data_IF_076349417783
#
_entry.id   IF_076349417783
#
_cell.length_a   1.000
_cell.length_b   1.000
_cell.length_c   1.000
_cell.angle_alpha   90.00
_cell.angle_beta   90.00
_cell.angle_gamma   90.00
#
_symmetry.space_group_name_H-M   'P 1'
#
loop_
_entity.id
_entity.type
_entity.pdbx_description
1 polymer ?
#
# COMPACT_ATOMS: atom_id res chain seq x y z
N UNK A 1 -11.54 -23.19 -6.67
CA UNK A 1 -11.83 -21.74 -6.09
C UNK A 1 -12.26 -21.11 -8.11
N UNK A 2 -11.36 -21.01 -9.05
CA UNK A 2 -11.48 -19.89 -10.05
C UNK A 2 -12.28 -20.61 -11.06
N UNK A 3 -13.20 -22.17 -11.19
CA UNK A 3 -14.38 -22.19 -11.86
C UNK A 3 -15.33 -21.97 -11.10
N UNK A 4 -15.64 -21.75 -9.55
CA UNK A 4 -16.47 -21.27 -9.18
C UNK A 4 -16.90 -19.41 -9.02
N UNK A 5 -15.75 -18.94 -8.92
CA UNK A 5 -15.73 -17.69 -9.32
C UNK A 5 -15.91 -17.45 -10.37
N UNK A 6 -15.97 -17.54 -11.26
CA UNK A 6 -16.49 -17.60 -13.09
C UNK A 6 -17.92 -17.94 -13.00
N UNK A 7 -18.70 -19.15 -12.70
CA UNK A 7 -19.71 -19.17 -12.24
C UNK A 7 -20.61 -18.12 -11.36
N UNK A 8 -19.98 -17.99 -10.56
CA UNK A 8 -20.77 -16.46 -9.68
C UNK A 8 -21.08 -15.37 -10.55
N UNK A 9 -19.67 -14.97 -11.41
CA UNK A 9 -20.38 -13.69 -12.17
C UNK A 9 -20.73 -14.42 -13.26
N UNK A 10 -21.39 -15.58 -14.06
CA UNK A 10 -22.28 -16.06 -14.62
C UNK A 10 -23.34 -15.94 -13.75
N UNK A 11 -23.73 -16.20 -12.85
CA UNK A 11 -25.17 -16.30 -11.87
C UNK A 11 -25.36 -15.00 -11.77
N UNK A 12 -24.55 -14.02 -11.87
CA UNK A 12 -24.90 -12.29 -12.14
C UNK A 12 -25.13 -12.32 -13.01
N UNK A 13 -26.14 -10.99 -13.44
CA UNK A 13 -26.01 -10.02 -14.47
C UNK A 13 -24.85 -9.14 -15.31
N UNK A 14 -23.63 -10.37 -14.73
CA UNK A 14 -22.60 -9.53 -15.21
C UNK A 14 -22.30 -9.98 -16.32
N UNK A 15 -21.73 -9.30 -17.64
CA UNK A 15 -21.80 -10.28 -19.33
C UNK A 15 -20.41 -10.14 -19.48
N UNK A 16 -19.45 -11.42 -19.25
CA UNK A 16 -18.08 -11.31 -19.47
C UNK A 16 -17.39 -10.63 -20.38
N UNK A 17 -18.45 -11.50 -21.50
CA UNK A 17 -18.43 -10.82 -23.01
C UNK A 17 -17.56 -9.42 -23.47
N UNK A 18 -18.02 -8.53 -22.26
CA UNK A 18 -18.15 -7.13 -21.95
C UNK A 18 -16.83 -6.53 -21.17
N UNK A 19 -16.20 -7.51 -21.03
CA UNK A 19 -15.42 -7.30 -19.89
C UNK A 19 -14.13 -6.74 -20.64
N UNK A 20 -13.53 -5.20 -19.94
CA UNK A 20 -12.44 -5.03 -21.06
C UNK A 20 -10.96 -4.16 -19.96
N UNK A 21 -11.62 -5.17 -18.72
CA UNK A 21 -10.29 -4.99 -17.42
C UNK A 21 -10.54 -5.90 -16.50
N UNK A 22 -9.56 -6.34 -16.09
CA UNK A 22 -9.23 -7.37 -14.78
C UNK A 22 -8.32 -7.08 -13.78
N UNK A 23 -9.45 -6.65 -12.34
CA UNK A 23 -7.56 -6.55 -11.21
C UNK A 23 -7.62 -7.52 -10.56
N UNK A 24 -6.44 -8.71 -10.42
CA UNK A 24 -6.73 -9.10 -9.03
C UNK A 24 -5.49 -9.34 -8.48
N UNK A 25 -5.33 -10.27 -7.17
CA UNK A 25 -3.88 -10.34 -6.74
C UNK A 25 -2.87 -11.59 -6.82
N UNK A 26 -1.69 -11.51 -6.80
CA UNK A 26 -0.93 -12.39 -6.60
C UNK A 26 -1.12 -14.26 -6.29
N UNK A 27 -2.41 -14.19 -6.17
CA UNK A 27 -2.80 -15.38 -5.84
C UNK A 27 -2.57 -16.65 -7.02
N UNK A 28 -2.22 -17.66 -7.05
CA UNK A 28 -2.38 -18.81 -8.24
C UNK A 28 -3.43 -18.68 -8.54
N UNK A 29 -4.04 -19.19 -8.08
CA UNK A 29 -5.67 -19.16 -8.42
C UNK A 29 -5.73 -17.64 -9.00
N UNK A 30 -5.54 -17.06 -9.13
CA UNK A 30 -6.52 -15.83 -9.45
C UNK A 30 -5.40 -15.27 -10.94
N UNK A 31 -3.84 -15.41 -10.82
CA UNK A 31 -2.88 -15.15 -11.81
C UNK A 31 -2.34 -16.21 -12.41
N UNK A 32 -2.64 -16.82 -12.38
CA UNK A 32 -2.34 -18.28 -13.34
C UNK A 32 -2.48 -18.54 -14.63
N UNK A 33 -1.59 -18.80 -15.08
CA UNK A 33 -1.75 -18.66 -17.01
C UNK A 33 -2.87 -20.11 -17.66
N UNK A 34 -2.30 -21.03 -16.67
CA UNK A 34 -3.14 -22.02 -17.45
C UNK A 34 -4.68 -22.42 -16.96
N UNK A 35 -4.89 -21.61 -15.52
CA UNK A 35 -5.75 -22.02 -15.11
C UNK A 35 -6.68 -21.04 -13.90
N UNK A 36 -6.26 -19.91 -13.78
CA UNK A 36 -6.31 -19.00 -13.03
C UNK A 36 -7.62 -17.87 -13.23
N UNK A 37 -8.07 -17.18 -12.88
CA UNK A 37 -9.66 -16.47 -12.98
C UNK A 37 -9.00 -15.34 -14.11
N UNK A 38 -8.01 -14.88 -14.16
CA UNK A 38 -7.47 -13.59 -15.14
C UNK A 38 -7.12 -14.75 -16.48
N UNK A 39 -6.49 -16.02 -16.79
CA UNK A 39 -7.13 -16.85 -17.99
C UNK A 39 -8.55 -16.72 -18.57
N UNK A 40 -9.12 -17.78 -17.34
CA UNK A 40 -10.45 -17.75 -17.65
C UNK A 40 -11.19 -16.81 -18.40
N UNK A 41 -11.42 -15.13 -17.77
CA UNK A 41 -11.79 -14.45 -18.10
C UNK A 41 -11.05 -13.69 -19.76
N UNK A 42 -10.34 -14.14 -19.98
CA UNK A 42 -9.40 -13.81 -21.06
C UNK A 42 -9.52 -14.86 -22.09
N UNK A 43 -10.57 -15.72 -21.90
CA UNK A 43 -10.04 -17.07 -22.87
C UNK A 43 -12.10 -16.53 -23.14
N UNK A 44 -12.81 -16.38 -22.37
CA UNK A 44 -13.96 -15.35 -22.93
C UNK A 44 -13.93 -13.86 -23.76
N UNK A 45 -12.84 -12.83 -23.09
CA UNK A 45 -12.99 -11.90 -23.49
C UNK A 45 -11.66 -11.86 -23.42
N UNK A 46 -10.89 -11.70 -24.94
CA UNK A 46 -9.76 -11.62 -25.31
C UNK A 46 -8.78 -9.80 -24.47
N UNK A 47 -9.87 -9.46 -25.07
CA UNK A 47 -9.79 -7.89 -24.46
C UNK A 47 -9.29 -7.49 -23.01
N UNK A 48 -10.16 -8.33 -22.26
CA UNK A 48 -9.94 -8.46 -20.70
C UNK A 48 -8.70 -8.00 -20.33
N UNK A 49 -7.85 -6.66 -20.24
CA UNK A 49 -6.62 -6.17 -19.69
C UNK A 49 -6.53 -6.91 -18.23
N UNK A 50 -5.58 -7.64 -18.21
CA UNK A 50 -5.01 -7.98 -16.73
C UNK A 50 -3.90 -7.10 -15.99
N UNK A 51 -4.54 -6.37 -14.98
CA UNK A 51 -3.93 -5.61 -14.13
C UNK A 51 -3.36 -6.46 -12.46
N UNK A 52 -2.29 -6.80 -12.36
CA UNK A 52 -2.16 -6.97 -11.28
C UNK A 52 -1.86 -6.16 -10.01
N UNK A 53 -2.91 -6.40 -8.85
CA UNK A 53 -3.63 -5.42 -8.47
C UNK A 53 -1.85 -5.22 -7.35
N UNK A 54 -0.74 -4.46 -7.04
CA UNK A 54 0.08 -4.39 -6.53
C UNK A 54 -0.12 -3.64 -4.86
N UNK A 55 -1.89 -3.32 -5.05
CA UNK A 55 -2.32 -2.77 -3.51
C UNK A 55 -1.97 -3.22 -2.73
N UNK A 56 -2.05 -5.19 -3.03
CA UNK A 56 -2.00 -6.15 -2.18
C UNK A 56 -0.85 -6.13 -1.79
N UNK A 57 0.36 -6.22 -2.05
CA UNK A 57 1.56 -6.28 -2.28
C UNK A 57 1.96 -4.96 -1.01
N UNK A 58 1.68 -3.72 -1.67
CA UNK A 58 1.92 -3.02 -0.69
C UNK A 58 1.85 -3.33 0.36
N UNK A 59 0.61 -3.44 0.80
CA UNK A 59 -0.53 -3.50 2.09
C UNK A 59 0.50 -4.89 2.88
N UNK A 60 0.77 -5.49 2.28
CA UNK A 60 1.60 -6.75 2.87
C UNK A 60 3.19 -6.46 3.42
N UNK A 61 3.83 -5.84 2.06
CA UNK A 61 5.31 -5.10 2.56
C UNK A 61 4.82 -4.04 3.96
N UNK A 62 3.90 -3.32 3.78
CA UNK A 62 3.73 -2.09 4.80
C UNK A 62 3.77 -3.36 6.24
N UNK A 63 2.66 -4.39 6.06
CA UNK A 63 2.77 -5.48 7.25
C UNK A 63 4.06 -6.28 7.68
N UNK A 64 4.59 -6.51 7.22
CA UNK A 64 6.01 -6.71 7.28
C UNK A 64 6.91 -5.84 7.94
N UNK A 65 6.97 -4.75 7.58
CA UNK A 65 8.01 -3.53 8.06
C UNK A 65 7.22 -3.93 9.64
N UNK A 66 5.84 -3.17 10.27
CA UNK A 66 5.76 -3.37 11.53
C UNK A 66 5.41 -4.51 12.04
N UNK A 67 5.64 -5.45 11.39
CA UNK A 67 5.95 -6.85 12.03
C UNK A 67 7.11 -7.53 12.52
N UNK A 68 8.06 -6.85 11.43
CA UNK A 68 9.91 -6.80 11.39
C UNK A 68 10.34 -6.31 12.78
N UNK A 69 10.51 -5.10 12.68
CA UNK A 69 10.30 -4.57 14.08
C UNK A 69 10.02 -4.41 15.41
N UNK A 70 8.23 -5.02 15.06
CA UNK A 70 7.81 -5.26 16.34
C UNK A 70 8.27 -6.23 16.70
N UNK A 71 8.85 -7.63 16.15
CA UNK A 71 8.73 -8.78 16.66
C UNK A 71 10.11 -8.77 17.58
N UNK A 72 10.79 -7.59 17.56
CA UNK A 72 11.84 -8.18 18.15
C UNK A 72 12.61 -6.73 19.00
N UNK A 73 12.46 -7.07 20.28
CA UNK A 73 13.21 -5.60 20.95
C UNK A 73 14.15 -4.99 20.32
N UNK A 74 15.40 -5.82 20.14
CA UNK A 74 16.60 -5.42 19.72
C UNK A 74 16.31 -4.49 18.36
N UNK A 75 15.19 -4.95 17.46
CA UNK A 75 14.75 -3.93 15.96
C UNK A 75 14.30 -2.93 16.53
N UNK A 76 13.17 -3.17 17.58
CA UNK A 76 12.23 -2.38 18.11
C UNK A 76 13.45 -0.92 18.40
N UNK A 77 14.36 -1.31 19.41
CA UNK A 77 15.35 -0.13 19.81
C UNK A 77 16.14 0.44 18.69
N UNK A 78 16.47 -0.23 18.15
CA UNK A 78 17.00 0.17 16.86
C UNK A 78 16.24 1.67 16.02
N UNK A 79 14.61 1.31 15.61
CA UNK A 79 14.02 2.08 15.10
C UNK A 79 13.64 3.47 16.00
N UNK A 80 13.55 2.81 16.96
CA UNK A 80 13.43 4.22 18.19
C UNK A 80 14.45 4.66 18.29
N UNK A 81 15.85 4.31 17.79
CA UNK A 81 16.91 5.55 17.73
C UNK A 81 17.10 6.22 16.92
N UNK A 82 15.80 6.28 16.17
CA UNK A 82 15.98 7.36 14.48
C UNK A 82 14.40 7.70 14.65
N UNK A 83 13.30 7.50 15.63
CA UNK A 83 12.28 7.65 15.54
C UNK A 83 11.30 8.06 17.24
N UNK A 84 11.13 9.39 17.35
CA UNK A 84 10.58 9.14 19.01
C UNK A 84 9.43 8.50 18.78
N UNK A 85 8.88 8.12 19.86
CA UNK A 85 8.37 6.68 20.18
C UNK A 85 6.76 7.01 20.29
N UNK A 86 6.90 8.09 21.16
CA UNK A 86 4.79 8.42 20.70
C UNK A 86 4.51 7.91 20.20
N UNK A 87 4.19 7.74 19.22
CA UNK A 87 3.55 8.05 17.55
C UNK A 87 3.62 6.43 16.65
N UNK A 88 3.65 5.17 17.52
CA UNK A 88 3.93 3.91 16.62
C UNK A 88 3.31 3.04 17.42
N UNK A 89 2.02 2.73 17.59
CA UNK A 89 1.21 1.60 17.68
C UNK A 89 1.61 -0.16 17.12
N UNK A 90 2.17 -0.71 17.43
CA UNK A 90 2.12 -1.78 16.96
C UNK A 90 0.90 -2.86 16.43
N UNK A 91 -0.39 -2.44 17.53
CA UNK A 91 -1.69 -2.98 17.07
C UNK A 91 -2.60 -2.05 16.17
N UNK A 92 -1.86 -1.63 15.47
CA UNK A 92 -3.02 -0.46 14.14
C UNK A 92 -2.28 -1.01 12.80
N UNK A 93 -3.36 -1.74 12.59
CA UNK A 93 -3.44 -3.15 11.22
C UNK A 93 -3.13 -2.28 9.90
N UNK A 94 -2.27 -2.58 9.02
CA UNK A 94 -2.27 -2.02 7.51
C UNK A 94 -3.58 -2.05 6.91
N UNK A 95 -3.69 -0.49 6.53
CA UNK A 95 -5.36 -0.06 5.93
C UNK A 95 -5.83 0.82 6.68
N UNK A 96 -4.76 1.35 7.68
CA UNK A 96 -5.36 2.95 8.53
C UNK A 96 -4.33 3.98 8.08
N UNK A 97 -5.11 5.08 7.53
CA UNK A 97 -4.20 6.12 7.25
C UNK A 97 -3.25 6.62 8.46
N UNK A 98 -3.18 6.27 9.40
CA UNK A 98 -2.70 6.35 10.61
C UNK A 98 -1.15 5.89 9.89
N UNK A 99 -0.96 4.48 10.09
CA UNK A 99 0.00 3.40 9.56
C UNK A 99 0.81 4.28 8.48
N UNK A 100 0.64 4.29 7.09
CA UNK A 100 0.53 4.71 5.90
C UNK A 100 1.34 5.86 6.09
N UNK A 101 0.67 6.81 6.91
CA UNK A 101 1.33 8.15 7.19
C UNK A 101 2.72 8.60 7.69
N UNK A 102 2.73 7.61 9.24
CA UNK A 102 3.59 7.09 9.85
C UNK A 102 5.07 6.63 8.98
N UNK A 103 4.74 6.06 8.21
CA UNK A 103 5.65 5.30 7.41
C UNK A 103 6.21 6.12 6.20
N UNK A 104 5.31 7.22 5.75
CA UNK A 104 5.30 8.15 4.63
C UNK A 104 6.28 9.17 5.48
N UNK A 105 5.88 9.91 6.61
CA UNK A 105 6.50 10.55 7.28
C UNK A 105 8.19 10.56 7.83
N UNK A 106 8.08 9.07 8.26
CA UNK A 106 9.30 8.90 9.08
C UNK A 106 9.89 7.49 7.75
N UNK A 107 10.01 8.11 6.13
CA UNK A 107 10.49 6.97 5.33
C UNK A 107 12.15 6.50 5.29
N UNK A 108 13.12 8.02 5.64
CA UNK A 108 13.93 8.01 5.64
C UNK A 108 15.00 7.42 7.07
N UNK A 109 13.93 7.87 7.97
CA UNK A 109 14.38 6.91 9.39
C UNK A 109 14.04 5.02 9.82
N UNK A 110 13.22 4.97 8.73
CA UNK A 110 13.16 3.13 8.48
C UNK A 110 13.99 3.22 7.50
N UNK A 111 14.43 3.78 6.66
CA UNK A 111 15.45 3.11 5.89
C UNK A 111 16.80 2.87 6.51
N UNK A 112 16.85 4.11 7.22
CA UNK A 112 18.20 4.03 8.01
C UNK A 112 18.12 2.72 9.24
N UNK A 113 16.87 2.74 9.73
CA UNK A 113 16.71 1.47 11.20
C UNK A 113 17.07 0.15 9.77
N UNK A 114 16.43 -0.02 9.09
CA UNK A 114 16.50 -1.31 8.03
C UNK A 114 18.23 -1.72 7.98
N UNK A 115 18.81 -0.38 7.38
CA UNK A 115 20.42 -0.59 7.05
C UNK A 115 21.52 -0.89 8.28
N UNK A 116 21.45 -0.12 9.34
CA UNK A 116 21.22 -0.46 10.96
C UNK A 116 21.65 -1.91 11.41
N UNK A 117 19.72 -2.48 11.20
CA UNK A 117 19.91 -3.38 11.43
C UNK A 117 20.43 -4.52 10.63
N UNK A 118 20.93 -4.31 9.58
CA UNK A 118 21.34 -5.07 8.45
C UNK A 118 22.82 -5.95 8.62
N UNK A 119 23.70 -4.35 9.16
CA UNK A 119 24.80 -3.99 9.99
C UNK A 119 25.01 -4.83 10.87
N UNK A 120 24.24 -4.87 12.69
CA UNK A 120 24.28 -5.52 13.40
C UNK A 120 23.97 -6.70 13.92
N UNK A 121 23.40 -7.47 12.37
CA UNK A 121 23.11 -8.52 12.60
C UNK A 121 23.88 -9.81 12.10
N UNK A 122 24.28 -10.81 13.23
CA UNK A 122 25.44 -11.60 12.67
C UNK A 122 25.01 -13.17 11.86
N UNK A 123 23.65 -13.49 12.22
CA UNK A 123 22.86 -14.10 11.21
C UNK A 123 22.90 -13.87 10.30
N UNK A 124 22.67 -15.21 9.04
CA UNK A 124 22.85 -14.80 7.69
C UNK A 124 21.54 -14.94 7.05
N UNK A 125 20.28 -15.41 8.22
CA UNK A 125 18.88 -15.24 7.13
C UNK A 125 18.26 -14.32 7.83
N UNK A 126 18.71 -13.38 9.28
CA UNK A 126 17.98 -11.94 9.32
C UNK A 126 18.58 -10.92 8.65
N UNK A 127 19.70 -11.13 8.22
CA UNK A 127 20.63 -10.56 7.35
C UNK A 127 19.83 -10.33 6.16
N UNK A 128 19.98 -11.53 5.46
CA UNK A 128 19.23 -11.49 4.06
C UNK A 128 17.33 -11.35 3.85
N UNK A 129 16.41 -11.31 5.37
CA UNK A 129 15.37 -11.08 5.30
C UNK A 129 15.46 -9.68 5.41
N UNK A 130 16.57 -8.67 6.05
CA UNK A 130 16.60 -7.37 6.39
C UNK A 130 16.38 -6.97 5.08
N UNK A 131 17.80 -7.08 3.98
CA UNK A 131 18.12 -6.70 2.93
C UNK A 131 17.13 -6.91 1.72
N UNK A 132 16.25 -7.84 2.01
CA UNK A 132 15.04 -8.01 1.28
C UNK A 132 13.66 -7.47 1.73
N UNK A 133 13.51 -6.74 2.72
CA UNK A 133 12.60 -6.31 3.02
C UNK A 133 13.11 -4.53 2.37
N UNK A 134 14.37 -4.05 2.92
CA UNK A 134 14.40 -3.21 2.77
C UNK A 134 14.76 -2.58 0.97
N UNK A 135 14.99 -3.67 -0.06
CA UNK A 135 14.76 -3.63 -1.15
C UNK A 135 13.69 -3.45 -1.37
N UNK A 136 12.54 -4.50 -0.90
CA UNK A 136 10.85 -4.23 -1.59
C UNK A 136 10.53 -2.78 -1.17
N UNK A 137 11.05 -1.91 0.54
CA UNK A 137 10.73 -0.60 0.75
C UNK A 137 11.06 0.60 -0.27
N UNK A 138 12.16 0.46 -0.93
CA UNK A 138 13.06 1.04 -1.48
C UNK A 138 12.94 1.07 -3.67
N UNK A 139 11.83 -0.19 -3.52
CA UNK A 139 11.24 -0.24 -4.81
C UNK A 139 10.46 1.16 -4.75
N UNK A 140 10.76 1.74 -6.33
CA UNK A 140 10.11 2.72 -6.99
C UNK A 140 8.37 2.43 -6.55
N UNK A 141 7.81 1.46 -7.46
CA UNK A 141 6.22 1.01 -6.92
C UNK A 141 5.74 1.62 -5.66
N UNK A 142 6.55 0.77 -4.61
CA UNK A 142 6.42 0.98 -3.33
C UNK A 142 5.93 1.91 -3.07
N UNK A 143 7.26 3.25 -2.96
CA UNK A 143 7.31 4.63 -2.87
C UNK A 143 6.23 5.23 -3.65
N UNK A 144 5.64 5.01 -5.02
CA UNK A 144 4.56 5.36 -5.42
C UNK A 144 3.68 5.66 -4.75
N UNK A 145 3.20 4.39 -4.38
CA UNK A 145 1.78 3.61 -4.14
C UNK A 145 1.77 4.39 -2.75
N UNK A 146 2.72 4.17 -1.77
CA UNK A 146 3.36 4.89 -0.54
C UNK A 146 2.48 6.46 -0.33
N UNK A 147 2.69 7.08 -1.79
CA UNK A 147 1.98 8.77 -1.80
C UNK A 147 0.73 8.74 -1.90
N UNK A 148 0.32 7.62 -2.97
CA UNK A 148 -0.88 7.25 -3.62
C UNK A 148 -1.94 7.15 -2.02
N UNK A 149 -1.59 6.01 -1.85
CA UNK A 149 -2.48 5.40 -0.34
C UNK A 149 -2.84 6.68 0.63
N UNK A 150 -1.49 7.23 0.71
CA UNK A 150 -1.39 8.24 1.85
C UNK A 150 -2.58 9.37 1.60
N UNK A 151 -2.04 9.66 0.23
CA UNK A 151 -3.08 10.97 -0.13
C UNK A 151 -4.78 10.85 -0.22
N UNK A 152 -4.97 9.70 -0.79
CA UNK A 152 -6.55 8.57 -0.89
C UNK A 152 -6.89 8.19 0.44
N UNK A 153 -6.07 7.45 1.45
CA UNK A 153 -6.58 7.67 2.69
C UNK A 153 -6.65 8.95 3.68
N UNK A 154 -6.19 9.92 3.01
CA UNK A 154 -5.92 11.20 3.89
C UNK A 154 -7.47 11.80 4.07
N UNK A 155 -8.04 11.88 2.38
CA UNK A 155 -9.43 12.00 2.05
C UNK A 155 -10.68 11.58 3.08
N UNK A 156 -10.33 9.80 2.57
CA UNK A 156 -11.39 9.15 3.09
C UNK A 156 -11.37 8.98 4.86
N UNK A 157 -10.02 9.45 5.16
CA UNK A 157 -10.09 9.12 6.69
C UNK A 157 -10.85 10.19 7.29
N UNK A 158 -10.99 11.09 7.13
CA UNK A 158 -11.51 12.76 7.46
C UNK A 158 -13.19 12.57 6.66
N UNK A 159 -13.45 12.29 6.12
CA UNK A 159 -14.67 11.53 5.90
C UNK A 159 -15.49 10.99 6.49
N UNK A 160 -15.08 9.47 6.76
CA UNK A 160 -14.52 8.75 7.66
C UNK A 160 -14.93 9.10 9.26
N UNK A 161 -13.96 9.81 9.60
CA UNK A 161 -14.17 10.10 10.96
C UNK A 161 -15.65 11.06 11.42
N UNK A 162 -15.41 11.81 10.45
CA UNK A 162 -17.22 12.90 10.70
C UNK A 162 -18.35 12.05 10.17
N UNK A 163 -18.20 11.07 9.44
CA UNK A 163 -19.25 10.20 9.63
C UNK A 163 -19.33 9.52 10.42
N UNK A 164 -18.53 9.15 11.37
CA UNK A 164 -19.10 8.10 12.35
C UNK A 164 -18.73 8.74 14.06
N UNK A 165 -18.46 10.26 13.71
CA UNK A 165 -18.37 11.43 15.09
C UNK A 165 -20.01 10.75 15.94
N UNK A 166 -19.45 10.63 17.71
CA UNK A 166 -20.78 10.69 18.39
C UNK A 166 -22.03 11.73 18.17
N UNK A 167 -21.13 12.76 18.09
CA UNK A 167 -21.82 14.24 17.87
C UNK A 167 -21.99 14.54 16.44
N UNK A 168 -22.64 14.46 15.59
CA UNK A 168 -22.53 13.81 13.95
C UNK A 168 -23.30 15.14 13.77
N UNK A 169 -22.77 16.21 12.93
CA UNK A 169 -22.92 16.97 12.22
C UNK A 169 -22.92 16.70 10.72
N UNK A 170 -24.45 16.61 10.18
CA UNK A 170 -24.87 16.13 9.49
C UNK A 170 -24.57 17.42 7.76
N UNK A 171 -24.37 18.83 8.41
CA UNK A 171 -23.86 19.84 7.94
C UNK A 171 -22.32 19.27 7.52
N UNK A 172 -21.70 19.21 8.32
CA UNK A 172 -19.81 18.84 8.14
C UNK A 172 -19.69 17.44 7.57
N UNK A 173 -20.74 16.38 7.77
CA UNK A 173 -20.45 14.91 7.17
C UNK A 173 -20.44 15.41 6.02
N UNK A 174 -21.81 15.85 5.20
CA UNK A 174 -22.22 16.44 3.88
C UNK A 174 -20.81 16.87 3.14
N UNK A 175 -20.50 18.32 4.07
CA UNK A 175 -19.40 18.84 3.26
C UNK A 175 -18.19 17.97 3.28
N UNK A 176 -17.32 17.18 4.12
CA UNK A 176 -16.52 16.16 4.06
C UNK A 176 -16.83 15.19 2.97
N UNK A 177 -17.47 14.42 2.69
CA UNK A 177 -17.92 13.55 2.09
C UNK A 177 -18.05 14.34 0.04
N UNK A 178 -18.47 15.23 -0.14
CA UNK A 178 -18.37 16.47 -0.99
C UNK A 178 -16.89 16.45 -1.51
N UNK A 179 -15.94 17.00 -0.32
CA UNK A 179 -14.95 17.46 -0.63
C UNK A 179 -13.69 16.02 -0.57
N UNK A 180 -14.06 14.98 0.00
CA UNK A 180 -13.62 13.27 -0.54
C UNK A 180 -14.25 12.60 -1.90
N UNK A 181 -14.82 13.04 -2.17
CA UNK A 181 -15.27 12.57 -3.70
C UNK A 181 -14.96 14.07 -4.84
N UNK A 182 -14.39 15.12 -4.54
CA UNK A 182 -14.01 15.84 -5.45
C UNK A 182 -12.48 15.80 -5.62
N UNK A 183 -11.92 15.12 -4.22
CA UNK A 183 -10.31 14.97 -4.25
C UNK A 183 -10.31 13.93 -4.93
N UNK A 184 -11.28 12.72 -4.57
CA UNK A 184 -10.61 11.64 -5.33
C UNK A 184 -10.90 11.67 -6.93
N UNK A 185 -12.25 12.39 -7.76
CA UNK A 185 -12.15 12.55 -9.26
C UNK A 185 -10.54 13.24 -9.53
N UNK A 186 -10.50 14.21 -8.41
CA UNK A 186 -9.40 14.80 -9.09
C UNK A 186 -8.10 14.17 -9.19
N UNK A 187 -7.73 13.24 -8.16
CA UNK A 187 -6.69 12.16 -8.27
C UNK A 187 -6.88 11.35 -9.17
N UNK A 188 -8.26 10.77 -9.83
CA UNK A 188 -8.58 9.65 -10.64
C UNK A 188 -7.94 10.95 -12.17
N UNK A 189 -8.51 11.99 -12.49
CA UNK A 189 -8.55 12.85 -13.58
C UNK A 189 -7.00 13.80 -13.94
N UNK A 190 -6.52 13.90 -12.61
CA UNK A 190 -5.11 14.00 -12.84
C UNK A 190 -4.13 13.27 -12.17
N UNK A 191 -3.70 12.17 -12.96
CA UNK A 191 -3.37 10.53 -12.41
C UNK A 191 -1.48 11.56 -12.97
N UNK A 192 -1.58 12.00 -13.79
CA UNK A 192 0.22 11.92 -14.29
C UNK A 192 0.54 13.76 -13.33
N UNK A 193 -0.32 14.58 -12.80
CA UNK A 193 0.09 15.28 -12.09
C UNK A 193 0.60 14.78 -10.94
N UNK A 194 -0.27 13.64 -11.02
CA UNK A 194 -0.46 13.34 -8.75
C UNK A 194 1.16 12.39 -8.93
N UNK A 195 0.94 11.52 -9.92
CA UNK A 195 2.71 10.61 -10.46
C UNK A 195 3.27 11.84 -10.62
N UNK A 196 3.48 12.80 -11.10
CA UNK A 196 4.49 13.65 -10.98
C UNK A 196 5.27 13.97 -9.95
N UNK A 197 4.29 14.69 -8.90
CA UNK A 197 4.26 15.21 -7.25
C UNK A 197 5.07 13.86 -6.52
N UNK A 198 4.42 12.35 -6.88
CA UNK A 198 4.77 11.22 -6.33
C UNK A 198 6.18 11.21 -6.37
N UNK A 199 6.82 11.23 -7.68
CA UNK A 199 8.17 11.31 -8.32
C UNK A 199 9.01 12.03 -7.52
N UNK A 200 8.71 13.27 -7.43
CA UNK A 200 9.52 14.93 -6.76
C UNK A 200 9.53 14.30 -5.30
N UNK A 201 8.63 14.00 -4.80
CA UNK A 201 8.60 13.74 -3.28
C UNK A 201 9.52 12.20 -3.32
N UNK A 202 9.39 10.96 -4.04
CA UNK A 202 10.24 9.78 -4.21
C UNK A 202 11.82 10.63 -4.48
N UNK A 203 12.32 11.82 -5.60
CA UNK A 203 13.75 12.34 -5.71
C UNK A 203 14.07 12.72 -4.57
N UNK A 204 12.95 13.84 -3.30
CA UNK A 204 13.47 14.37 -2.04
C UNK A 204 13.97 13.11 -0.89
N UNK A 205 13.45 11.93 -0.96
CA UNK A 205 13.63 10.99 0.35
C UNK A 205 14.71 10.29 -0.43
N UNK A 206 15.27 10.31 -1.65
CA UNK A 206 16.01 9.47 -2.19
C UNK A 206 17.47 10.06 -1.97
N UNK A 207 17.40 11.44 -1.76
CA UNK A 207 18.56 12.50 -2.42
C UNK A 207 19.07 12.59 -0.91
N UNK A 208 18.43 13.34 0.57
CA UNK A 208 18.58 13.55 1.39
C UNK A 208 19.16 12.18 2.52
N UNK A 209 19.98 11.23 1.76
CA UNK A 209 20.37 10.00 2.43
C UNK A 209 22.11 10.42 2.53
N UNK A 210 22.46 10.96 4.24
CA UNK A 210 24.09 10.72 3.94
C UNK A 210 24.67 10.09 3.69
N UNK A 211 25.51 9.93 2.53
CA UNK A 211 26.54 8.55 2.86
C UNK A 211 26.81 8.15 3.81
N UNK A 212 26.27 7.27 4.54
CA UNK A 212 27.60 7.06 5.75
C UNK A 212 28.92 6.28 5.35
N UNK A 213 29.55 6.97 5.02
CA UNK A 213 31.20 6.46 4.84
C UNK A 213 31.94 6.38 6.10
#
# INVERSE_FOLDING_TARGET
MSKQIIKFINDTNIVLNKCRGQGHDGGNNMKGSYGGVQKLIRDIEPNAVYVHLNGVIFFETLQQIYKFFGQSIKRWNILSSFINIKNISPTRWAGRYDAIFALNVRFVEVQKALTKTSLLNSKADERNETILLKKKVENYNFIILLVFHCKILQTIDAASKALQSKAIDLSNASKRLQVCLEDLEKYRNEFENLKTQANSRYIKKMIYQPRIS
#
